data_IF_574020380605
#
_entry.id   IF_574020380605
#
_cell.length_a   1.000
_cell.length_b   1.000
_cell.length_c   1.000
_cell.angle_alpha   90.00
_cell.angle_beta   90.00
_cell.angle_gamma   90.00
#
_symmetry.space_group_name_H-M   'P 1'
#
loop_
_entity.id
_entity.type
_entity.pdbx_description
1 polymer ?
#
# COMPACT_ATOMS: atom_id res chain seq x y z
N UNK A 1 -26.61 -8.39 -0.39
CA UNK A 1 -27.39 -9.73 -0.61
C UNK A 1 -28.44 -10.38 -0.26
N UNK A 2 -29.74 -9.28 0.57
CA UNK A 2 -30.94 -9.60 0.97
C UNK A 2 -31.22 -8.15 1.07
N UNK A 3 -32.81 -8.16 1.25
CA UNK A 3 -33.28 -6.30 1.65
C UNK A 3 -33.33 -6.08 2.98
N UNK A 4 -32.81 -7.07 3.74
CA UNK A 4 -32.70 -6.85 5.27
C UNK A 4 -31.93 -5.81 5.68
N UNK A 5 -32.31 -5.26 6.83
CA UNK A 5 -31.00 -4.29 7.83
C UNK A 5 -29.39 -4.34 7.30
N UNK A 6 -29.33 -3.37 6.50
CA UNK A 6 -27.56 -3.45 6.86
C UNK A 6 -27.07 -3.62 8.24
N UNK A 7 -25.94 -4.29 8.76
CA UNK A 7 -25.36 -4.74 9.77
C UNK A 7 -23.84 -4.62 9.73
N UNK A 8 -23.42 -5.44 8.57
CA UNK A 8 -22.18 -5.59 8.53
C UNK A 8 -21.62 -4.81 6.86
N UNK A 9 -21.08 -4.17 6.73
CA UNK A 9 -19.71 -3.80 5.77
C UNK A 9 -18.34 -4.57 5.60
N UNK A 10 -17.91 -4.69 4.72
CA UNK A 10 -16.71 -5.33 3.72
C UNK A 10 -16.32 -4.82 2.84
N UNK A 11 -14.77 -3.66 3.46
CA UNK A 11 -14.61 -2.94 2.68
C UNK A 11 -12.92 -3.43 2.20
N UNK A 12 -13.23 -3.44 0.97
CA UNK A 12 -11.76 -3.78 -0.25
C UNK A 12 -11.85 -3.24 -0.91
N UNK A 13 -10.58 -3.22 -1.74
CA UNK A 13 -9.90 -2.21 -2.82
C UNK A 13 -10.06 -3.24 -3.97
N UNK A 14 -10.20 -2.05 -5.10
CA UNK A 14 -9.60 -3.09 -6.70
C UNK A 14 -8.34 -2.31 -7.16
N UNK A 15 -7.84 -0.72 -7.02
CA UNK A 15 -6.87 -0.09 -7.21
C UNK A 15 -5.42 -0.84 -6.57
N UNK A 16 -4.26 -0.53 -7.13
CA UNK A 16 -3.05 -1.05 -6.73
C UNK A 16 -2.06 0.05 -6.74
N UNK A 17 -1.08 -0.07 -5.90
CA UNK A 17 -0.10 0.71 -5.94
C UNK A 17 0.94 0.30 -7.09
N UNK A 18 1.70 1.76 -7.59
CA UNK A 18 2.36 1.54 -8.79
C UNK A 18 3.74 0.04 -8.94
N UNK A 19 4.05 -0.14 -9.86
CA UNK A 19 5.10 -1.37 -9.73
C UNK A 19 6.60 -0.51 -10.17
N UNK A 20 7.07 -0.32 -8.51
CA UNK A 20 8.73 0.22 -8.16
C UNK A 20 9.89 -0.67 -8.20
N UNK A 21 9.35 -2.25 -8.12
CA UNK A 21 9.95 -3.11 -7.14
C UNK A 21 10.69 -4.63 -8.97
N UNK A 22 11.80 -4.79 -8.96
CA UNK A 22 12.23 -6.21 -9.73
C UNK A 22 11.35 -6.86 -9.54
N UNK A 23 10.45 -7.42 -10.57
CA UNK A 23 9.45 -9.17 -10.70
C UNK A 23 10.29 -10.40 -11.18
N UNK A 24 10.45 -11.12 -10.45
CA UNK A 24 11.17 -12.43 -10.78
C UNK A 24 10.42 -13.88 -10.96
N UNK A 25 9.56 -14.19 -10.80
CA UNK A 25 8.25 -15.07 -10.61
C UNK A 25 7.72 -15.04 -11.96
N UNK A 26 6.61 -13.64 -11.97
CA UNK A 26 6.20 -13.45 -13.44
C UNK A 26 6.00 -12.14 -13.13
N UNK A 27 5.12 -10.95 -14.54
CA UNK A 27 5.53 -9.66 -14.69
C UNK A 27 4.11 -9.61 -13.58
N UNK A 28 3.79 -8.07 -13.28
CA UNK A 28 3.44 -7.36 -12.40
C UNK A 28 1.58 -7.73 -12.98
N UNK A 29 1.49 -7.53 -13.93
CA UNK A 29 0.26 -7.41 -14.39
C UNK A 29 0.30 -8.73 -15.65
N UNK A 30 0.71 -9.93 -15.34
CA UNK A 30 0.47 -11.17 -15.87
C UNK A 30 0.45 -12.11 -14.59
N UNK A 31 -0.49 -12.41 -14.06
CA UNK A 31 -0.80 -13.03 -12.68
C UNK A 31 -0.75 -14.55 -13.07
N UNK A 32 0.27 -15.50 -12.59
CA UNK A 32 0.61 -16.50 -12.56
C UNK A 32 0.49 -17.64 -11.23
N UNK A 33 0.51 -18.84 -11.26
CA UNK A 33 0.45 -20.10 -10.30
C UNK A 33 1.01 -20.52 -10.02
N UNK A 34 2.14 -20.34 -9.33
CA UNK A 34 3.45 -21.33 -9.42
C UNK A 34 3.40 -22.16 -7.66
N UNK A 35 3.40 -23.37 -7.12
CA UNK A 35 3.62 -24.13 -6.31
C UNK A 35 2.52 -23.68 -5.19
N UNK A 36 1.35 -23.50 -5.71
CA UNK A 36 -0.28 -23.65 -5.35
C UNK A 36 -0.16 -21.84 -4.55
N UNK A 37 0.75 -21.21 -4.96
CA UNK A 37 0.68 -19.48 -4.74
C UNK A 37 0.23 -18.86 -5.85
N UNK A 38 -0.16 -17.57 -5.92
CA UNK A 38 -0.79 -17.05 -7.22
C UNK A 38 -0.22 -15.77 -6.88
N UNK A 39 1.28 -15.35 -7.88
CA UNK A 39 1.84 -13.91 -7.87
C UNK A 39 1.51 -13.08 -9.23
N UNK A 40 1.48 -11.79 -8.53
CA UNK A 40 1.14 -10.67 -9.33
C UNK A 40 1.03 -9.55 -8.19
N UNK A 41 0.70 -8.62 -9.19
CA UNK A 41 0.17 -7.28 -8.87
C UNK A 41 -0.61 -7.05 -8.24
N UNK A 42 -1.82 -6.78 -6.82
CA UNK A 42 -2.94 -6.92 -6.43
C UNK A 42 -3.27 -8.09 -6.04
N UNK A 43 -2.30 -9.30 -5.74
CA UNK A 43 -3.08 -10.34 -5.71
C UNK A 43 -3.57 -10.80 -4.02
N UNK A 44 -2.08 -10.13 -3.35
CA UNK A 44 -2.67 -9.58 -1.97
C UNK A 44 -3.25 -8.90 -1.49
N UNK A 45 -3.23 -7.85 -2.03
CA UNK A 45 -3.54 -6.58 -1.23
C UNK A 45 -4.06 -5.70 -2.57
N UNK A 46 -5.52 -5.57 -2.83
CA UNK A 46 -6.28 -6.45 -1.83
C UNK A 46 -7.08 -7.32 -2.20
N UNK A 47 -6.93 -7.52 -4.03
CA UNK A 47 -7.89 -8.73 -5.13
C UNK A 47 -8.10 -9.75 -4.34
N UNK A 48 -7.20 -10.74 -3.77
CA UNK A 48 -7.24 -11.76 -2.89
C UNK A 48 -8.42 -11.94 -1.89
N UNK A 49 -8.31 -10.83 -1.09
CA UNK A 49 -8.93 -11.03 -0.08
C UNK A 49 -10.57 -10.27 -0.20
N UNK A 50 -10.15 -9.60 -0.85
CA UNK A 50 -11.89 -8.88 -1.89
C UNK A 50 -12.55 -10.20 -1.89
N UNK A 51 -12.09 -10.90 -3.13
CA UNK A 51 -12.49 -12.26 -3.29
C UNK A 51 -13.09 -13.44 -2.57
N UNK A 52 -11.88 -13.73 -1.40
CA UNK A 52 -12.71 -14.25 -0.49
C UNK A 52 -13.85 -14.24 0.63
N UNK A 53 -13.77 -12.86 0.17
CA UNK A 53 -15.06 -12.33 1.00
C UNK A 53 -16.31 -12.29 0.84
N UNK A 54 -16.21 -12.08 -1.34
CA UNK A 54 -17.19 -12.29 -2.23
C UNK A 54 -17.54 -14.11 -2.03
N UNK A 55 -16.74 -14.68 -1.91
CA UNK A 55 -16.90 -16.35 -1.89
C UNK A 55 -17.08 -16.66 -0.54
N UNK A 56 -16.99 -16.00 0.45
CA UNK A 56 -17.45 -16.52 2.28
C UNK A 56 -19.14 -16.08 1.99
N UNK A 57 -19.89 -14.85 1.22
CA UNK A 57 -21.16 -14.40 0.90
C UNK A 57 -21.62 -15.41 0.29
N UNK A 58 -21.14 -15.71 -1.15
CA UNK A 58 -21.78 -16.35 -1.93
C UNK A 58 -21.62 -18.35 -1.67
N UNK A 59 -21.13 -18.86 -0.45
CA UNK A 59 -21.11 -20.03 -0.16
C UNK A 59 -22.34 -19.61 1.41
N UNK A 60 -22.47 -18.82 2.11
CA UNK A 60 -23.37 -18.60 2.98
C UNK A 60 -25.15 -18.34 2.16
N UNK A 61 -24.93 -18.29 0.98
CA UNK A 61 -26.29 -18.05 -0.28
C UNK A 61 -26.71 -19.58 -0.77
N UNK A 62 -25.22 -19.70 -0.75
CA UNK A 62 -25.36 -21.56 -2.01
C UNK A 62 -26.08 -22.55 -0.85
N UNK A 63 -25.84 -22.64 0.50
CA UNK A 63 -25.78 -23.25 1.62
C UNK A 63 -27.25 -23.04 2.02
N UNK A 64 -28.24 -21.93 1.61
CA UNK A 64 -29.60 -21.32 2.03
C UNK A 64 -29.32 -21.13 3.39
N UNK A 65 -27.77 -20.64 4.07
CA UNK A 65 -27.68 -20.04 5.79
C UNK A 65 -28.67 -19.01 5.89
N UNK A 66 -29.89 -19.19 6.62
CA UNK A 66 -30.80 -17.82 7.25
C UNK A 66 -29.98 -17.16 7.77
N UNK A 67 -29.71 -15.41 7.41
CA UNK A 67 -29.32 -14.48 7.94
C UNK A 67 -30.34 -13.61 8.65
N UNK A 68 -30.25 -13.27 9.65
CA UNK A 68 -31.01 -12.29 10.40
C UNK A 68 -30.72 -10.77 9.53
N UNK A 69 -29.99 -10.65 9.30
CA UNK A 69 -29.03 -9.25 9.17
C UNK A 69 -28.65 -9.20 7.55
N UNK A 70 -28.52 -8.06 6.83
CA UNK A 70 -27.42 -7.99 5.45
C UNK A 70 -26.36 -7.39 5.90
N UNK A 71 -25.63 -8.11 4.77
CA UNK A 71 -24.46 -7.77 4.62
C UNK A 71 -23.50 -7.00 3.38
N UNK A 72 -22.97 -6.22 3.24
CA UNK A 72 -22.39 -5.41 1.97
C UNK A 72 -20.89 -5.37 2.00
N UNK A 73 -20.49 -6.24 0.78
CA UNK A 73 -19.44 -6.02 0.32
C UNK A 73 -18.76 -4.85 -0.75
N UNK A 74 -18.19 -3.46 -0.24
CA UNK A 74 -17.79 -2.95 -0.82
C UNK A 74 -16.49 -3.02 -1.46
N UNK A 75 -16.36 -2.29 -2.82
CA UNK A 75 -15.44 -3.03 -3.49
C UNK A 75 -14.66 -1.05 -4.08
N UNK A 76 -13.58 -0.49 -3.09
CA UNK A 76 -13.43 0.46 -3.43
C UNK A 76 -12.10 0.85 -4.45
N UNK A 77 -11.70 1.78 -4.79
CA UNK A 77 -11.13 2.23 -6.20
C UNK A 77 -9.65 3.07 -5.78
N UNK A 78 -9.97 3.41 -4.83
CA UNK A 78 -9.12 4.77 -4.32
C UNK A 78 -7.95 4.51 -2.95
N UNK A 79 -8.27 3.24 -2.46
CA UNK A 79 -7.68 3.05 -1.01
C UNK A 79 -5.78 3.32 -0.93
N UNK A 80 -5.13 3.27 -2.51
CA UNK A 80 -3.76 3.41 -2.33
C UNK A 80 -3.63 4.73 -1.87
N UNK A 81 -4.58 5.92 -2.29
CA UNK A 81 -4.58 7.38 -2.91
C UNK A 81 -5.72 8.39 -1.49
N UNK A 82 -5.69 7.41 -0.66
CA UNK A 82 -6.72 8.15 0.43
C UNK A 82 -7.86 7.97 0.55
N UNK A 83 -8.61 6.86 0.00
CA UNK A 83 -9.89 6.63 0.33
C UNK A 83 -11.17 7.22 -0.04
N UNK A 84 -10.78 8.55 -1.34
CA UNK A 84 -11.88 9.57 -1.67
C UNK A 84 -13.04 9.36 -1.87
N UNK A 85 -13.22 7.69 -3.02
CA UNK A 85 -14.54 7.36 -3.30
C UNK A 85 -15.27 6.90 -1.97
N UNK A 86 -14.67 6.08 -0.72
CA UNK A 86 -15.43 5.70 0.11
C UNK A 86 -16.39 6.70 0.87
N UNK A 87 -15.30 7.90 1.20
CA UNK A 87 -16.03 9.38 1.58
C UNK A 87 -16.77 9.97 0.58
N UNK A 88 -17.03 9.71 -0.71
CA UNK A 88 -18.16 9.84 -0.94
C UNK A 88 -18.92 9.02 -1.65
N UNK A 89 -19.13 7.82 -1.12
CA UNK A 89 -19.92 6.62 -0.87
C UNK A 89 -21.00 7.06 0.27
N UNK A 90 -19.95 7.09 1.50
CA UNK A 90 -20.79 7.28 2.58
C UNK A 90 -21.79 8.78 2.77
N UNK A 91 -21.13 9.60 1.68
CA UNK A 91 -22.16 10.89 1.90
C UNK A 91 -23.08 10.51 1.57
N UNK A 92 -23.41 9.43 1.31
CA UNK A 92 -24.94 8.88 -0.03
C UNK A 92 -25.53 7.57 0.55
N UNK A 93 -24.68 6.94 1.19
CA UNK A 93 -25.19 5.73 1.80
C UNK A 93 -24.71 5.59 3.52
N UNK A 94 -25.75 4.81 3.95
CA UNK A 94 -25.75 4.74 5.28
C UNK A 94 -24.27 3.91 5.75
N UNK A 95 -23.61 3.92 6.88
CA UNK A 95 -22.79 3.37 7.24
C UNK A 95 -23.19 2.16 7.79
N UNK A 96 -22.87 0.76 8.07
CA UNK A 96 -23.56 -0.28 8.80
C UNK A 96 -22.89 -0.21 10.02
N UNK A 97 -23.41 -1.11 11.22
CA UNK A 97 -23.18 -0.73 12.74
C UNK A 97 -21.65 -1.19 12.68
N UNK A 98 -20.98 -2.57 12.16
CA UNK A 98 -20.13 -3.31 11.73
C UNK A 98 -19.74 -2.88 10.63
N UNK A 99 -18.02 -2.63 10.46
CA UNK A 99 -17.22 -2.71 9.44
C UNK A 99 -15.63 -2.82 10.10
N UNK A 100 -15.71 -3.73 9.19
CA UNK A 100 -13.73 -4.10 8.53
C UNK A 100 -13.65 -4.69 7.62
N UNK A 101 -11.97 -4.26 7.24
CA UNK A 101 -11.68 -4.67 5.97
C UNK A 101 -10.26 -6.08 6.14
N UNK A 102 -10.70 -6.82 4.99
CA UNK A 102 -9.90 -8.45 4.82
C UNK A 102 -8.31 -7.88 4.83
N UNK A 103 -8.07 -6.86 4.40
CA UNK A 103 -6.58 -6.17 3.97
C UNK A 103 -5.55 -5.40 4.98
N UNK A 104 -5.52 -7.12 5.85
CA UNK A 104 -4.38 -7.05 7.05
C UNK A 104 -3.98 -8.03 7.25
N UNK A 105 -3.32 -8.38 8.17
CA UNK A 105 -2.76 -9.63 8.47
C UNK A 105 -3.82 -9.78 9.89
N UNK A 106 -3.52 -11.41 9.76
CA UNK A 106 -4.82 -12.54 10.64
C UNK A 106 -4.00 -12.74 12.08
N UNK A 107 -4.73 -12.62 13.21
CA UNK A 107 -6.57 -13.16 13.19
C UNK A 107 -7.30 -11.33 12.93
N UNK A 108 -6.33 -10.73 13.72
CA UNK A 108 -7.19 -9.39 13.91
C UNK A 108 -5.93 -8.22 14.07
N UNK A 109 -6.41 -6.83 13.73
CA UNK A 109 -5.40 -5.64 13.82
C UNK A 109 -6.84 -4.96 14.39
N UNK A 110 -6.90 -4.24 15.51
CA UNK A 110 -7.80 -3.16 15.88
C UNK A 110 -7.06 -2.02 16.41
N UNK A 111 -5.69 -2.07 16.54
CA UNK A 111 -4.79 -1.01 17.05
C UNK A 111 -3.63 -0.48 15.63
N UNK A 112 -4.11 0.68 14.91
CA UNK A 112 -2.89 1.20 14.26
C UNK A 112 -2.14 2.30 15.13
N UNK A 113 -0.98 2.51 14.31
CA UNK A 113 0.20 3.87 14.68
C UNK A 113 -0.81 5.01 13.89
N UNK A 114 -0.73 5.64 14.38
CA UNK A 114 -1.28 7.21 13.60
C UNK A 114 -0.03 7.77 12.84
N UNK A 115 -0.57 8.37 11.56
CA UNK A 115 0.47 8.47 10.48
C UNK A 115 1.72 10.50 11.01
N UNK A 116 2.48 10.83 10.69
CA UNK A 116 2.87 12.30 10.34
C UNK A 116 3.40 12.25 9.18
N UNK A 117 3.06 13.59 8.53
CA UNK A 117 3.79 13.86 7.15
C UNK A 117 4.16 14.98 7.32
N UNK A 118 5.26 15.24 7.67
CA UNK A 118 6.08 16.63 7.64
C UNK A 118 6.84 17.20 6.36
N UNK A 119 6.31 18.98 5.92
CA UNK A 119 7.48 18.94 5.21
C UNK A 119 7.93 20.07 5.37
N UNK A 120 9.54 19.64 5.46
CA UNK A 120 10.69 20.92 5.98
C UNK A 120 11.20 21.78 4.63
N UNK A 121 11.79 22.48 4.48
CA UNK A 121 12.18 23.39 3.86
C UNK A 121 13.46 24.42 4.37
N UNK A 122 14.52 24.62 3.99
CA UNK A 122 15.27 25.43 4.47
C UNK A 122 16.22 25.95 3.44
N UNK A 123 16.82 27.29 3.60
CA UNK A 123 17.63 27.98 2.06
C UNK A 123 18.45 28.32 2.85
N UNK A 124 19.84 27.75 2.23
CA UNK A 124 21.44 27.55 2.57
C UNK A 124 21.96 28.39 1.33
N UNK A 125 22.88 29.56 1.75
CA UNK A 125 23.76 30.12 1.07
C UNK A 125 25.02 29.11 1.00
N UNK A 126 25.09 28.66 -0.17
CA UNK A 126 26.09 27.96 -0.61
C UNK A 126 27.76 28.81 -0.36
N UNK A 127 28.76 28.74 0.84
CA UNK A 127 29.98 28.78 0.94
C UNK A 127 30.47 27.85 0.48
N UNK A 128 31.83 27.99 -0.09
CA UNK A 128 32.77 27.33 -0.65
C UNK A 128 32.74 26.15 -1.81
N UNK A 129 33.61 25.68 -2.52
CA UNK A 129 33.37 25.42 -3.63
C UNK A 129 32.35 23.72 -3.94
N UNK A 130 32.50 23.12 -2.76
CA UNK A 130 32.09 21.95 -2.65
C UNK A 130 30.29 21.90 -1.99
N UNK A 131 29.28 21.74 -2.76
CA UNK A 131 27.81 21.74 -2.39
C UNK A 131 27.12 20.77 -2.98
N UNK A 132 26.01 20.02 -2.40
CA UNK A 132 24.78 19.50 -3.04
C UNK A 132 23.87 20.02 -3.94
N UNK A 133 23.95 19.90 -4.99
CA UNK A 133 22.93 20.25 -5.88
C UNK A 133 21.89 20.15 -5.86
N UNK A 134 21.76 18.43 -5.94
CA UNK A 134 20.47 18.08 -5.86
C UNK A 134 20.43 16.42 -4.86
N UNK A 135 19.48 16.38 -4.06
CA UNK A 135 19.09 15.28 -3.41
C UNK A 135 17.66 14.81 -3.78
N UNK A 136 17.50 13.30 -4.20
CA UNK A 136 16.14 12.88 -4.07
C UNK A 136 16.24 11.46 -3.35
N UNK A 137 15.43 11.15 -2.97
CA UNK A 137 15.11 9.43 -2.35
C UNK A 137 13.54 9.46 -1.83
N UNK A 138 12.86 7.84 -2.28
CA UNK A 138 11.86 7.18 -2.54
C UNK A 138 11.21 7.95 -3.63
N UNK A 139 9.67 7.65 -3.72
CA UNK A 139 8.59 7.79 -5.05
C UNK A 139 7.67 7.90 -4.40
N UNK A 140 7.40 7.73 -3.07
CA UNK A 140 5.76 8.06 -2.63
C UNK A 140 6.04 7.81 -0.67
N UNK A 141 5.46 8.80 -0.01
CA UNK A 141 5.25 8.67 1.10
C UNK A 141 5.26 7.36 2.27
N UNK A 142 4.67 6.55 1.68
CA UNK A 142 3.80 5.50 2.85
C UNK A 142 5.00 4.30 2.07
N UNK A 143 6.26 4.74 1.07
CA UNK A 143 7.09 3.71 0.51
C UNK A 143 8.31 3.79 1.62
N UNK A 144 9.08 2.74 1.60
CA UNK A 144 10.80 2.76 2.17
C UNK A 144 11.06 2.55 0.67
N UNK A 145 11.98 4.29 0.73
CA UNK A 145 13.15 3.90 -0.47
C UNK A 145 14.27 3.45 -0.76
N UNK A 146 14.09 2.65 -1.88
CA UNK A 146 15.01 1.94 -2.70
C UNK A 146 15.68 2.01 -3.11
N UNK A 147 15.52 3.34 -3.73
CA UNK A 147 17.03 4.42 -4.15
C UNK A 147 17.56 5.74 -3.53
N UNK A 148 18.35 6.00 -3.96
CA UNK A 148 18.70 7.61 -3.58
C UNK A 148 19.77 8.16 -4.76
N UNK A 149 19.55 9.15 -5.11
CA UNK A 149 20.47 9.95 -6.25
C UNK A 149 20.92 11.28 -5.63
N UNK A 150 22.08 11.49 -5.66
CA UNK A 150 22.87 12.71 -5.38
C UNK A 150 23.38 13.58 -6.19
N UNK A 151 23.25 14.76 -6.44
CA UNK A 151 24.46 15.47 -7.05
C UNK A 151 25.36 16.31 -6.43
N UNK A 152 26.35 16.42 -6.29
CA UNK A 152 27.29 16.96 -5.87
C UNK A 152 28.12 17.91 -6.73
N UNK A 153 28.86 18.82 -6.27
CA UNK A 153 29.65 20.24 -6.88
C UNK A 153 30.87 19.92 -5.80
N UNK A 154 31.67 20.16 -6.72
CA UNK A 154 33.30 20.53 -5.89
C UNK A 154 33.89 18.93 -4.98
N UNK A 155 33.30 18.87 -5.47
CA UNK A 155 34.23 16.70 -4.38
C UNK A 155 34.44 15.83 -5.44
N UNK A 156 35.92 16.15 -4.87
CA UNK A 156 36.00 14.44 -5.75
C UNK A 156 36.05 13.48 -5.66
N UNK A 157 35.88 12.47 -6.88
CA UNK A 157 35.33 11.21 -6.60
C UNK A 157 35.90 10.52 -5.95
N UNK A 158 37.20 10.28 -5.40
CA UNK A 158 37.69 9.49 -4.13
C UNK A 158 37.09 9.55 -3.26
N UNK A 159 36.88 10.92 -2.41
CA UNK A 159 36.22 10.96 -1.51
C UNK A 159 34.45 10.46 -1.51
N UNK A 160 34.20 10.39 -2.57
CA UNK A 160 32.57 9.85 -2.63
C UNK A 160 32.84 8.41 -2.35
N UNK A 161 33.75 7.84 -3.38
CA UNK A 161 33.88 6.48 -3.01
C UNK A 161 34.07 6.08 -1.64
N UNK A 162 35.22 6.23 -0.96
CA UNK A 162 35.51 6.45 -0.13
C UNK A 162 34.49 6.83 1.09
N UNK A 163 33.39 7.47 1.17
CA UNK A 163 32.41 7.63 2.24
C UNK A 163 31.16 6.13 1.59
N UNK A 164 31.15 6.32 0.30
CA UNK A 164 30.75 4.87 -0.11
C UNK A 164 30.96 3.14 1.03
N UNK A 165 32.00 3.23 0.31
CA UNK A 165 32.58 2.05 1.09
C UNK A 165 32.06 2.29 2.79
N UNK A 166 32.96 3.28 3.65
CA UNK A 166 32.57 3.48 4.94
C UNK A 166 30.87 3.09 4.81
N UNK A 167 30.02 3.69 4.41
CA UNK A 167 28.66 3.32 4.68
C UNK A 167 28.21 2.08 4.51
N UNK A 168 28.35 1.23 3.19
CA UNK A 168 28.53 -0.06 3.35
C UNK A 168 28.63 -0.67 3.91
N UNK A 169 30.37 -0.58 5.23
CA UNK A 169 30.80 -1.45 5.84
C UNK A 169 30.12 -1.30 7.40
N UNK A 170 29.34 0.09 7.37
CA UNK A 170 28.54 0.71 8.43
C UNK A 170 27.00 0.10 8.96
N UNK A 171 26.29 -0.15 7.85
CA UNK A 171 25.01 -0.36 7.48
C UNK A 171 24.95 -1.60 6.48
N UNK A 172 25.59 -2.08 6.62
CA UNK A 172 25.12 -3.31 4.80
C UNK A 172 24.51 -2.90 3.93
N UNK A 173 24.17 -1.51 3.94
CA UNK A 173 23.38 -1.08 2.26
C UNK A 173 24.65 -0.58 1.13
N UNK A 174 24.33 -1.23 -0.06
CA UNK A 174 24.81 -0.40 -0.88
C UNK A 174 24.61 0.49 -1.84
#
# INVERSE_FOLDING_TARGET
FSEKEKALDILAHLDVVPVTEDWTVTKPFEPKIVDGKIYGRGTADDKGPAIAALYALRAIRELGIPMKKSVRLILGSDEECGSGDLEYYYAKEQEAPYTFTPDADFPLINIEKGSFHGVFSAEFEAEGKSRVRSFKSGDKINVVPGRASMIIDGVEKSVIDAAAEKTEATTGVI
#
